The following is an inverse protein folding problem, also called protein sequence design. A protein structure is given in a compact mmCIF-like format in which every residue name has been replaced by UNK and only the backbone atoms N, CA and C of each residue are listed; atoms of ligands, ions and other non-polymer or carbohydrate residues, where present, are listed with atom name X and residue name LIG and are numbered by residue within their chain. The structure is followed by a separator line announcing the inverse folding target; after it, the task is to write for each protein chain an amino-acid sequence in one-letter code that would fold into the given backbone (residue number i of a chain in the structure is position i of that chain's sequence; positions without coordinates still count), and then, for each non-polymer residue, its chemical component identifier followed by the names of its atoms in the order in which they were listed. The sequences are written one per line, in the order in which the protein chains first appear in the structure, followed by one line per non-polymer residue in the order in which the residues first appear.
data_IF_296693539911
#
_entry.id   IF_296693539911
#
_cell.length_a   1.000
_cell.length_b   1.000
_cell.length_c   1.000
_cell.angle_alpha   90.00
_cell.angle_beta   90.00
_cell.angle_gamma   90.00
#
_symmetry.space_group_name_H-M   'P 1'
#
loop_
_entity.id
_entity.type
_entity.pdbx_description
1 polymer ?
#
# COMPACT_ATOMS: atom_id res chain seq x y z
N UNK A 1 -1.95 15.81 6.85
CA UNK A 1 -1.99 15.13 8.37
C UNK A 1 -1.15 13.91 7.94
N UNK A 2 -0.09 13.86 9.69
CA UNK A 2 1.08 12.88 9.74
C UNK A 2 0.46 11.64 9.92
N UNK A 3 0.93 10.66 8.49
CA UNK A 3 1.26 9.14 8.68
C UNK A 3 1.06 8.45 10.25
N UNK A 4 0.30 8.03 10.49
CA UNK A 4 0.68 6.65 11.79
C UNK A 4 1.51 5.77 11.52
N UNK A 5 1.83 5.30 10.33
CA UNK A 5 2.79 4.29 10.19
C UNK A 5 4.50 5.26 10.21
N UNK A 6 4.38 6.05 9.81
CA UNK A 6 5.54 7.36 9.91
C UNK A 6 5.85 7.26 11.59
N UNK A 7 4.79 7.56 12.19
CA UNK A 7 5.05 7.70 13.80
C UNK A 7 4.99 6.03 14.33
N UNK A 8 4.65 4.87 14.18
CA UNK A 8 5.09 3.63 14.20
C UNK A 8 6.40 3.45 14.56
N UNK A 9 7.10 3.53 12.71
CA UNK A 9 8.33 3.87 12.46
C UNK A 9 9.41 4.58 13.06
N UNK A 10 8.92 5.77 13.40
CA UNK A 10 10.03 6.32 14.30
C UNK A 10 9.85 6.08 16.05
N UNK A 11 8.96 5.41 16.56
CA UNK A 11 8.49 5.49 17.71
C UNK A 11 8.83 3.87 18.60
N UNK A 12 8.64 2.74 17.49
CA UNK A 12 8.94 1.42 17.54
C UNK A 12 9.93 0.75 17.31
N UNK A 13 10.86 -0.23 18.48
CA UNK A 13 11.63 -0.80 18.00
C UNK A 13 11.71 -1.41 16.63
N UNK A 14 10.31 -2.11 16.84
CA UNK A 14 9.61 -2.99 15.45
C UNK A 14 8.33 -3.00 15.16
N UNK A 15 8.12 -2.99 14.22
CA UNK A 15 6.53 -2.32 13.49
C UNK A 15 6.08 -3.87 12.40
N UNK A 16 5.24 -4.65 12.54
CA UNK A 16 4.65 -5.49 11.83
C UNK A 16 3.70 -4.87 10.86
N UNK A 17 3.93 -4.89 9.67
CA UNK A 17 3.27 -4.43 8.57
C UNK A 17 2.99 -5.87 7.89
N UNK A 18 1.65 -6.21 7.96
CA UNK A 18 1.04 -7.52 7.10
C UNK A 18 0.57 -7.23 5.94
N UNK A 19 1.08 -7.80 4.83
CA UNK A 19 0.74 -7.60 3.73
C UNK A 19 -0.38 -8.79 2.92
N UNK A 20 -1.42 -8.36 2.74
CA UNK A 20 -2.53 -9.19 3.02
C UNK A 20 -2.57 -10.17 1.43
N UNK A 21 -3.00 -11.17 1.20
CA UNK A 21 -2.59 -11.83 0.40
C UNK A 21 -3.89 -12.49 -0.43
N UNK A 22 -4.91 -11.23 -0.54
CA UNK A 22 -6.36 -10.64 -1.10
C UNK A 22 -6.85 -9.64 -0.26
N UNK A 23 -7.55 -8.78 -1.19
CA UNK A 23 -8.19 -7.53 -0.81
C UNK A 23 -9.67 -8.31 0.26
N UNK A 24 -9.37 -8.40 1.53
CA UNK A 24 -10.85 -9.40 2.12
C UNK A 24 -10.45 -8.65 4.20
N UNK A 25 -11.51 -8.02 4.43
CA UNK A 25 -12.00 -7.32 5.59
C UNK A 25 -11.42 -8.59 6.41
N UNK A 26 -12.02 -9.86 6.48
CA UNK A 26 -11.73 -10.55 7.62
C UNK A 26 -10.24 -11.03 7.48
N UNK A 27 -8.99 -10.93 6.23
CA UNK A 27 -8.17 -11.06 6.65
C UNK A 27 -7.31 -9.87 7.20
N UNK A 28 -7.73 -8.53 6.96
CA UNK A 28 -7.27 -7.53 7.64
C UNK A 28 -7.42 -7.69 9.38
N UNK A 29 -8.70 -7.80 9.60
CA UNK A 29 -8.90 -8.33 10.85
C UNK A 29 -8.17 -9.34 11.47
N UNK A 30 -8.35 -10.35 10.70
CA UNK A 30 -7.20 -11.38 11.49
C UNK A 30 -5.90 -11.06 11.76
N UNK A 31 -5.34 -10.44 10.82
CA UNK A 31 -3.72 -9.88 10.80
C UNK A 31 -3.81 -8.76 11.96
N UNK A 32 -4.63 -7.62 12.08
CA UNK A 32 -4.67 -7.18 13.21
C UNK A 32 -5.09 -7.84 14.98
N UNK A 33 -5.72 -8.63 14.90
CA UNK A 33 -6.32 -9.41 16.19
C UNK A 33 -5.15 -10.53 16.16
N UNK A 34 -3.95 -10.66 15.68
CA UNK A 34 -2.61 -11.47 15.85
C UNK A 34 -1.13 -10.66 15.82
N UNK A 35 -1.57 -9.40 15.95
CA UNK A 35 -0.77 -8.45 16.25
C UNK A 35 -0.42 -7.61 15.33
N UNK A 36 -0.60 -7.48 14.09
CA UNK A 36 -0.03 -6.40 13.27
C UNK A 36 -0.32 -5.19 13.90
N UNK A 37 0.62 -4.38 13.14
CA UNK A 37 0.74 -3.28 13.55
C UNK A 37 0.43 -2.39 12.56
N UNK A 38 0.29 -2.26 11.43
CA UNK A 38 -0.01 -2.07 10.16
C UNK A 38 -0.47 -3.55 9.23
N UNK A 39 -1.15 -2.94 7.98
CA UNK A 39 -1.85 -3.79 7.47
C UNK A 39 -1.62 -3.09 5.76
N UNK A 40 -1.36 -3.85 4.53
CA UNK A 40 -1.40 -3.39 3.44
C UNK A 40 -2.32 -4.02 2.52
N UNK A 41 -2.76 -3.80 1.37
CA UNK A 41 -3.61 -4.40 0.52
C UNK A 41 -3.13 -3.54 -0.75
N UNK A 42 -3.52 -4.28 -2.00
CA UNK A 42 -2.76 -4.23 -3.30
C UNK A 42 -3.70 -3.95 -4.53
N UNK A 43 -3.46 -3.26 -5.66
CA UNK A 43 -4.29 -3.41 -6.80
C UNK A 43 -3.29 -3.11 -7.83
N UNK A 44 -3.68 -3.73 -8.96
CA UNK A 44 -3.01 -3.73 -10.62
C UNK A 44 -1.77 -4.60 -10.43
N UNK A 45 -1.91 -5.87 -9.88
CA UNK A 45 -0.97 -6.17 -9.55
C UNK A 45 -1.30 -8.06 -10.33
N UNK A 46 -0.63 -8.31 -11.24
CA UNK A 46 -0.58 -9.01 -11.84
C UNK A 46 0.47 -10.15 -12.11
N UNK A 47 0.71 -11.37 -11.46
CA UNK A 47 1.83 -12.24 -10.76
C UNK A 47 1.75 -13.62 -12.46
N UNK A 48 2.59 -13.28 -13.21
CA UNK A 48 2.44 -13.80 -14.41
C UNK A 48 2.59 -15.39 -14.33
N UNK A 49 3.33 -16.14 -13.68
CA UNK A 49 3.63 -17.10 -13.06
C UNK A 49 2.48 -17.99 -12.14
N UNK A 50 1.52 -17.51 -11.58
CA UNK A 50 0.32 -18.41 -10.56
C UNK A 50 -0.73 -17.84 -11.88
N UNK A 51 -0.72 -16.81 -12.31
CA UNK A 51 -2.51 -16.63 -12.88
C UNK A 51 -3.03 -15.88 -11.82
N UNK A 52 -2.51 -15.34 -10.43
CA UNK A 52 -3.28 -14.80 -9.75
C UNK A 52 -3.06 -13.27 -9.46
N UNK A 53 -3.91 -12.42 -8.99
CA UNK A 53 -3.33 -11.06 -8.97
C UNK A 53 -4.39 -10.19 -8.20
N UNK A 54 -4.08 -8.78 -8.40
CA UNK A 54 -4.96 -8.26 -7.97
C UNK A 54 -5.41 -6.74 -8.87
N UNK A 55 -6.52 -6.97 -9.18
CA UNK A 55 -7.78 -6.21 -10.28
C UNK A 55 -7.56 -4.80 -10.27
N UNK A 56 -8.00 -4.09 -10.47
CA UNK A 56 -8.11 -2.34 -10.83
C UNK A 56 -8.36 -1.82 -9.23
N UNK A 57 -7.66 -0.75 -9.13
CA UNK A 57 -8.51 0.08 -7.86
C UNK A 57 -10.27 0.04 -8.11
N UNK A 58 -10.69 0.05 -9.02
CA UNK A 58 -12.38 0.46 -9.07
C UNK A 58 -12.65 -0.52 -8.81
N UNK A 59 -12.40 -2.37 -8.80
CA UNK A 59 -12.60 -3.08 -8.50
C UNK A 59 -12.92 -3.52 -6.89
N UNK A 60 -12.54 -2.75 -6.19
CA UNK A 60 -12.31 -3.22 -4.53
C UNK A 60 -12.73 -1.41 -3.74
N UNK A 61 -14.31 -0.63 -4.29
CA UNK A 61 -14.22 0.18 -3.58
C UNK A 61 -14.92 -0.14 -2.51
N UNK A 62 -16.10 -0.82 -2.44
CA UNK A 62 -16.85 -1.84 -1.14
C UNK A 62 -15.42 -2.12 -0.05
N UNK A 63 -14.75 -3.09 -0.74
CA UNK A 63 -14.03 -3.67 0.29
C UNK A 63 -13.11 -2.94 1.01
N UNK A 64 -12.28 -2.45 0.19
CA UNK A 64 -11.66 -1.39 0.98
C UNK A 64 -12.06 0.02 1.74
N UNK A 65 -13.70 0.50 1.51
CA UNK A 65 -13.92 0.61 2.41
C UNK A 65 -14.80 0.00 4.21
N UNK A 66 -14.57 -1.10 3.56
CA UNK A 66 -14.88 -2.00 4.41
C UNK A 66 -13.19 -2.32 5.44
N UNK A 67 -12.34 -2.34 4.50
CA UNK A 67 -11.03 -2.26 5.79
C UNK A 67 -10.91 -1.46 6.12
N UNK A 68 -10.72 -0.05 5.92
CA UNK A 68 -10.40 1.18 6.27
C UNK A 68 -11.74 1.74 7.43
N UNK A 69 -12.78 1.20 7.55
CA UNK A 69 -13.99 1.38 8.51
C UNK A 69 -13.30 0.60 9.94
N UNK A 70 -12.59 -0.58 9.57
CA UNK A 70 -12.33 -1.65 10.76
C UNK A 70 -11.00 -1.66 11.05
N UNK A 71 -10.26 -1.55 10.42
CA UNK A 71 -8.79 -1.20 10.36
C UNK A 71 -8.44 -0.99 11.85
N UNK A 72 -8.02 -1.40 12.95
CA UNK A 72 -7.29 -1.14 14.22
C UNK A 72 -6.05 -0.20 14.30
N UNK A 73 -5.39 -0.02 13.13
CA UNK A 73 -4.40 0.39 12.73
C UNK A 73 -4.18 0.86 11.34
N UNK A 74 -3.33 1.68 11.30
CA UNK A 74 -2.68 1.86 9.75
C UNK A 74 -3.19 0.93 8.61
N UNK A 75 -3.45 1.43 7.66
CA UNK A 75 -3.80 0.64 6.00
C UNK A 75 -2.97 1.18 5.31
N UNK A 76 -2.41 0.67 4.52
CA UNK A 76 -1.52 1.08 3.20
C UNK A 76 -2.04 0.63 1.98
N UNK A 77 -1.66 1.86 0.63
CA UNK A 77 -1.77 1.02 -0.68
C UNK A 77 -0.90 0.55 -1.35
N UNK A 78 -0.84 -0.64 -1.77
CA UNK A 78 0.27 -0.73 -2.91
C UNK A 78 -1.21 -0.46 -4.19
N UNK A 79 -1.01 0.84 -5.17
CA UNK A 79 -1.30 1.17 -6.21
C UNK A 79 -0.95 0.61 -7.97
N UNK A 80 -0.07 -0.49 -7.45
CA UNK A 80 0.44 -0.98 -8.62
C UNK A 80 1.59 -1.33 -9.39
N UNK A 81 2.02 -2.08 -9.56
CA UNK A 81 3.55 -2.71 -10.00
C UNK A 81 4.54 -1.79 -11.74
N UNK A 82 3.71 -0.76 -12.07
CA UNK A 82 3.94 0.01 -13.34
C UNK A 82 3.78 1.36 -13.32
N UNK A 83 4.56 2.30 -13.69
CA UNK A 83 4.30 3.59 -13.46
C UNK A 83 3.03 4.23 -13.65
N UNK A 84 2.13 3.41 -15.18
CA UNK A 84 0.99 4.16 -15.66
C UNK A 84 -0.35 3.38 -14.65
N UNK A 85 -0.43 2.76 -14.24
CA UNK A 85 -1.16 2.11 -13.15
C UNK A 85 -1.32 3.21 -12.01
N UNK A 86 0.40 3.67 -10.91
CA UNK A 86 0.15 4.57 -10.02
C UNK A 86 -0.11 5.77 -10.69
N UNK A 87 0.36 6.22 -11.73
CA UNK A 87 -0.28 7.50 -12.35
C UNK A 87 -1.30 7.44 -12.24
N UNK A 88 -2.44 6.50 -12.99
CA UNK A 88 -3.58 6.53 -13.50
C UNK A 88 -4.59 6.55 -12.17
N UNK A 89 -4.03 5.74 -10.88
CA UNK A 89 -5.25 5.43 -9.78
C UNK A 89 -4.57 6.77 -8.87
N UNK A 90 -3.78 6.82 -8.53
CA UNK A 90 -3.10 7.54 -6.86
C UNK A 90 -4.12 8.91 -6.80
N UNK A 91 -4.72 9.68 -7.93
CA UNK A 91 -5.26 10.40 -7.48
C UNK A 91 -6.62 10.34 -6.90
N UNK A 92 -7.34 9.20 -7.14
CA UNK A 92 -8.62 8.34 -7.01
C UNK A 92 -8.24 8.14 -5.19
N UNK A 93 -7.19 7.08 -5.23
CA UNK A 93 -6.33 6.46 -4.04
C UNK A 93 -6.21 7.43 -2.93
N UNK A 94 -5.85 8.56 -3.23
CA UNK A 94 -5.58 9.68 -2.22
C UNK A 94 -6.53 10.30 -1.65
N UNK A 95 -7.88 10.10 -1.93
CA UNK A 95 -8.90 10.53 -1.41
C UNK A 95 -9.54 9.79 -0.65
N UNK A 96 -9.19 8.67 -0.85
CA UNK A 96 -9.56 6.83 0.46
C UNK A 96 -8.71 7.53 1.30
N UNK A 97 -8.77 7.78 3.14
CA UNK A 97 -8.00 7.30 4.34
C UNK A 97 -6.58 6.04 4.34
N UNK A 98 -6.41 5.99 3.26
CA UNK A 98 -4.60 5.26 3.49
C UNK A 98 -3.91 6.37 4.24
N UNK A 99 -3.18 5.63 5.19
CA UNK A 99 -2.58 6.62 6.09
C UNK A 99 -1.11 6.68 5.11
N UNK A 100 -0.22 5.35 4.22
CA UNK A 100 0.54 5.39 3.47
C UNK A 100 0.20 4.11 1.80
N UNK A 101 1.00 4.87 0.73
CA UNK A 101 1.42 4.42 -0.24
C UNK A 101 2.90 3.70 -0.17
N UNK A 102 2.91 2.56 -0.35
CA UNK A 102 3.83 1.45 -0.53
C UNK A 102 4.26 1.57 -2.41
N UNK A 103 5.44 1.72 -2.93
CA UNK A 103 5.49 1.81 -4.43
C UNK A 103 7.03 1.70 -4.68
N UNK A 104 7.16 1.00 -5.70
CA UNK A 104 8.68 1.03 -6.02
C UNK A 104 9.03 2.28 -6.82
N UNK A 105 10.30 2.16 -6.22
CA UNK A 105 10.91 3.57 -6.87
C UNK A 105 10.93 3.71 -8.57
N UNK A 106 10.53 2.95 -9.30
CA UNK A 106 10.76 3.26 -10.39
C UNK A 106 9.39 3.37 -10.52
N UNK A 107 8.35 2.89 -10.12
CA UNK A 107 6.98 3.10 -10.65
C UNK A 107 6.46 4.30 -9.82
N UNK A 108 7.18 5.16 -9.13
CA UNK A 108 6.74 6.32 -8.39
C UNK A 108 6.72 7.30 -9.65
N UNK A 109 5.65 7.76 -9.60
CA UNK A 109 5.52 9.47 -10.28
C UNK A 109 6.02 10.37 -9.59
N UNK A 110 6.71 11.34 -9.74
CA UNK A 110 7.49 12.84 -8.96
C UNK A 110 6.24 13.48 -8.64
N UNK A 111 5.17 13.20 -9.26
CA UNK A 111 3.89 14.11 -8.23
C UNK A 111 3.73 13.67 -6.89
N UNK A 112 3.84 12.37 -6.88
CA UNK A 112 3.68 11.37 -5.15
C UNK A 112 4.89 12.27 -4.72
N UNK A 113 5.87 13.21 -4.99
CA UNK A 113 6.51 13.48 -3.59
C UNK A 113 5.87 14.47 -2.58
N UNK A 114 5.30 15.03 -3.50
CA UNK A 114 3.63 16.43 -2.88
C UNK A 114 3.40 15.38 -1.88
N UNK A 115 3.47 14.03 -1.66
CA UNK A 115 3.16 13.47 -0.44
C UNK A 115 4.38 12.66 -0.20
N UNK A 116 5.39 13.31 0.31
CA UNK A 116 6.28 12.28 0.81
C UNK A 116 6.06 11.98 2.27
N UNK A 117 5.48 12.73 3.15
CA UNK A 117 5.11 11.89 4.51
C UNK A 117 4.31 10.53 4.35
N UNK A 118 3.59 10.13 3.72
CA UNK A 118 2.80 8.85 3.05
C UNK A 118 3.27 7.77 2.69
N UNK A 119 4.47 8.43 1.83
CA UNK A 119 5.36 7.22 1.45
C UNK A 119 6.07 6.26 1.61
N UNK A 120 6.24 4.82 1.18
CA UNK A 120 6.94 4.08 1.56
C UNK A 120 7.67 3.60 -0.03
N UNK A 121 8.61 4.20 -0.35
CA UNK A 121 9.38 4.00 -1.56
C UNK A 121 10.13 2.52 -1.15
N UNK A 122 9.80 1.48 -1.79
CA UNK A 122 10.84 -0.13 -1.93
C UNK A 122 11.79 0.10 -3.01
N UNK A 123 12.90 -0.09 -2.81
CA UNK A 123 13.67 -0.24 -4.10
C UNK A 123 14.08 -2.15 -4.36
N UNK A 124 13.66 -1.86 -5.68
CA UNK A 124 13.63 -3.43 -6.62
C UNK A 124 14.96 -3.61 -7.35
N UNK A 125 14.73 -4.47 -8.15
CA UNK A 125 16.21 -5.06 -8.32
C UNK A 125 16.72 -4.32 -9.34
N UNK A 126 15.96 -2.85 -10.09
CA UNK A 126 16.80 -1.93 -10.99
C UNK A 126 16.93 -0.61 -10.00
N UNK A 127 16.43 -0.32 -9.11
CA UNK A 127 16.57 0.59 -7.89
C UNK A 127 18.08 1.12 -7.35
N UNK A 128 19.10 0.14 -8.00
CA UNK A 128 20.31 0.14 -7.44
C UNK A 128 21.35 1.42 -7.53
N UNK A 129 22.00 1.58 -6.87
CA UNK A 129 22.77 3.15 -7.50
C UNK A 129 23.95 2.92 -8.26
N UNK A 130 23.61 1.65 -9.36
CA UNK A 130 24.43 1.14 -10.66
C UNK A 130 23.40 1.61 -11.72
N UNK A 131 21.95 2.08 -11.42
CA UNK A 131 21.13 2.32 -12.19
C UNK A 131 20.31 3.71 -12.20
N UNK A 132 21.15 4.28 -12.04
CA UNK A 132 20.40 6.08 -11.61
C UNK A 132 21.81 7.09 -12.27
#
# INVERSE_FOLDING_TARGET
MKSQLATLLNTRSMTLIVSLPRNDADLSRAAFDAGADAVKVHCNIMHRASGSGFGPLSAYAEVFEQILSEAKGPVGLVPGAALEDVQRDMPEAARLPFDFFSVYAQHAPTSLLAKRDMLMLALGHGDGPEDA
#
